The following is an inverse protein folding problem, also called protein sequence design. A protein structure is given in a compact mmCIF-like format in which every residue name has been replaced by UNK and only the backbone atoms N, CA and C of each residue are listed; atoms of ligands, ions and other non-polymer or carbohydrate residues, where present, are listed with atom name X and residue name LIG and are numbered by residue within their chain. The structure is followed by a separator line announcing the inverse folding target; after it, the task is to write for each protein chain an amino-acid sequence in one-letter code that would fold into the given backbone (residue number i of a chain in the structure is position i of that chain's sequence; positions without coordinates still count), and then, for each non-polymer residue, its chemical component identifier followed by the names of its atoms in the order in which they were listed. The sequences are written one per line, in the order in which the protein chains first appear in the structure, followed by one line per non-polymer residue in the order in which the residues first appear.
data_IF_066506094471
#
_entry.id   IF_066506094471
#
_cell.length_a   1.000
_cell.length_b   1.000
_cell.length_c   1.000
_cell.angle_alpha   90.00
_cell.angle_beta   90.00
_cell.angle_gamma   90.00
#
_symmetry.space_group_name_H-M   'P 1'
#
loop_
_entity.id
_entity.type
_entity.pdbx_description
1 polymer ?
#
# COMPACT_ATOMS: atom_id res chain seq x y z
N UNK A 1 -14.92 -0.45 -31.47
CA UNK A 1 -15.15 1.35 -31.82
C UNK A 1 -16.78 1.49 -31.13
N UNK A 2 -17.69 0.75 -31.82
CA UNK A 2 -19.10 1.32 -30.90
C UNK A 2 -19.32 1.48 -29.79
N UNK A 3 -18.75 0.33 -28.83
CA UNK A 3 -19.26 0.29 -27.25
C UNK A 3 -18.43 1.41 -27.32
N UNK A 4 -16.99 1.74 -27.56
CA UNK A 4 -16.04 2.91 -26.92
C UNK A 4 -16.82 3.67 -27.03
N UNK A 5 -17.35 4.84 -28.50
CA UNK A 5 -18.43 5.93 -28.89
C UNK A 5 -19.62 5.69 -28.23
N UNK A 6 -20.30 4.69 -27.88
CA UNK A 6 -21.96 5.01 -26.75
C UNK A 6 -21.33 4.65 -25.15
N UNK A 7 -20.05 4.47 -24.80
CA UNK A 7 -19.53 4.92 -23.49
C UNK A 7 -19.37 6.21 -23.37
N UNK A 8 -18.08 7.03 -24.79
CA UNK A 8 -17.83 8.39 -24.45
C UNK A 8 -19.08 9.37 -24.43
N UNK A 9 -20.12 8.60 -25.67
CA UNK A 9 -21.63 9.10 -25.45
C UNK A 9 -22.21 9.72 -23.80
N UNK A 10 -22.18 8.32 -23.07
CA UNK A 10 -22.77 8.54 -21.88
C UNK A 10 -22.07 9.56 -20.93
N UNK A 11 -20.69 9.24 -20.95
CA UNK A 11 -19.96 9.83 -19.76
C UNK A 11 -19.95 11.66 -20.76
N UNK A 12 -20.15 11.31 -21.92
CA UNK A 12 -20.67 13.37 -22.10
C UNK A 12 -21.58 13.71 -21.69
N UNK A 13 -22.54 13.17 -21.37
CA UNK A 13 -23.70 13.42 -20.82
C UNK A 13 -24.14 14.10 -19.49
N UNK A 14 -22.69 14.26 -18.70
CA UNK A 14 -22.26 14.62 -17.33
C UNK A 14 -22.06 13.31 -16.58
N UNK A 15 -21.99 12.12 -16.93
CA UNK A 15 -21.51 11.14 -16.23
C UNK A 15 -20.23 10.53 -16.18
N UNK A 16 -19.42 12.12 -15.01
CA UNK A 16 -18.12 11.95 -14.93
C UNK A 16 -17.24 10.45 -14.56
N UNK A 17 -16.52 9.48 -15.61
CA UNK A 17 -15.87 7.98 -14.81
C UNK A 17 -15.20 8.18 -13.73
N UNK A 18 -15.77 7.79 -13.43
CA UNK A 18 -14.40 7.28 -11.46
C UNK A 18 -12.80 7.63 -11.94
N UNK A 19 -12.67 6.80 -13.17
CA UNK A 19 -11.17 6.96 -13.78
C UNK A 19 -10.76 8.27 -14.16
N UNK A 20 -11.73 8.92 -14.92
CA UNK A 20 -11.07 10.26 -15.15
C UNK A 20 -11.45 11.70 -14.25
N UNK A 21 -11.28 11.19 -12.83
CA UNK A 21 -11.62 12.28 -11.76
C UNK A 21 -10.09 13.27 -11.86
N UNK A 22 -8.88 12.11 -11.57
CA UNK A 22 -7.71 12.94 -11.72
C UNK A 22 -7.22 13.44 -13.21
N UNK A 23 -7.60 13.12 -13.95
CA UNK A 23 -7.51 13.99 -15.20
C UNK A 23 -8.22 15.35 -15.23
N UNK A 24 -10.03 15.31 -14.91
CA UNK A 24 -10.32 16.39 -15.05
C UNK A 24 -9.85 17.47 -14.07
N UNK A 25 -9.50 16.71 -12.90
CA UNK A 25 -8.68 17.82 -11.42
C UNK A 25 -7.40 18.10 -12.12
N UNK A 26 -6.41 17.89 -12.99
CA UNK A 26 -5.24 18.15 -13.59
C UNK A 26 -5.75 19.74 -14.31
N UNK A 27 -6.58 19.42 -15.10
CA UNK A 27 -7.47 20.30 -16.00
C UNK A 27 -7.75 21.55 -15.37
N UNK A 28 -8.72 21.36 -14.35
CA UNK A 28 -9.58 22.08 -13.18
C UNK A 28 -8.06 22.86 -12.39
N UNK A 29 -7.00 22.51 -11.80
CA UNK A 29 -5.96 22.88 -11.65
C UNK A 29 -5.54 23.94 -12.40
N UNK A 30 -5.34 24.00 -13.85
CA UNK A 30 -4.56 24.85 -14.43
C UNK A 30 -5.25 26.29 -14.69
N UNK A 31 -6.80 26.05 -14.43
CA UNK A 31 -7.86 26.93 -14.81
C UNK A 31 -8.23 27.12 -13.29
N UNK A 32 -7.69 26.95 -12.22
CA UNK A 32 -8.30 27.50 -10.95
C UNK A 32 -7.60 29.04 -10.74
N UNK A 33 -7.78 29.44 -9.53
CA UNK A 33 -6.70 30.59 -8.90
C UNK A 33 -5.65 29.66 -8.35
N UNK A 34 -5.33 28.83 -8.09
CA UNK A 34 -4.01 28.50 -7.17
C UNK A 34 -2.57 28.90 -7.94
N UNK A 35 -2.02 29.27 -7.11
CA UNK A 35 -0.41 29.52 -7.29
C UNK A 35 0.46 30.03 -6.10
N UNK A 36 1.23 31.01 -6.56
CA UNK A 36 2.71 30.57 -5.74
C UNK A 36 2.31 30.63 -4.15
N UNK A 37 1.70 30.94 -3.65
CA UNK A 37 0.68 31.26 -2.55
C UNK A 37 0.32 30.35 -1.59
N UNK A 38 0.49 29.22 -2.62
CA UNK A 38 -0.54 27.66 -2.10
C UNK A 38 0.56 26.75 -1.90
N UNK A 39 0.24 25.88 -0.99
CA UNK A 39 1.62 25.02 -0.28
C UNK A 39 0.66 23.49 -0.57
N UNK A 40 1.25 22.70 -1.00
CA UNK A 40 0.58 21.16 -1.29
C UNK A 40 1.71 20.08 -0.41
N UNK A 41 1.39 19.66 -0.11
CA UNK A 41 1.74 18.40 0.63
C UNK A 41 1.56 17.10 -0.03
N UNK A 42 2.54 16.13 -0.49
CA UNK A 42 2.14 14.81 -0.83
C UNK A 42 3.12 13.78 -0.27
N UNK A 43 2.11 13.36 0.89
CA UNK A 43 3.02 12.01 1.35
C UNK A 43 2.19 10.52 1.36
N UNK A 44 3.04 9.53 1.31
CA UNK A 44 2.81 7.97 1.49
C UNK A 44 2.90 7.66 0.03
N UNK A 45 3.08 8.19 -0.96
CA UNK A 45 3.52 7.43 -1.90
C UNK A 45 4.70 6.72 -2.00
N UNK A 46 4.59 5.72 -3.09
CA UNK A 46 6.13 4.83 -3.49
C UNK A 46 6.25 5.49 -4.76
N UNK A 47 5.09 5.34 -5.72
CA UNK A 47 5.07 5.95 -7.02
C UNK A 47 4.15 6.42 -7.06
N UNK A 48 3.53 7.25 -8.56
CA UNK A 48 2.82 8.09 -8.99
C UNK A 48 2.24 7.13 -10.39
N UNK A 49 0.99 7.03 -10.13
CA UNK A 49 0.16 6.71 -11.94
C UNK A 49 0.71 7.71 -12.71
N UNK A 50 0.18 7.71 -14.21
CA UNK A 50 -0.10 8.28 -14.75
C UNK A 50 -0.88 10.18 -14.79
N UNK A 51 -2.09 9.65 -14.38
CA UNK A 51 -2.64 10.73 -13.82
C UNK A 51 -2.54 11.48 -12.54
N UNK A 52 -1.90 11.08 -11.90
CA UNK A 52 -1.39 11.30 -10.46
C UNK A 52 -0.57 12.72 -10.88
N UNK A 53 0.44 11.91 -11.83
CA UNK A 53 1.59 12.54 -12.19
C UNK A 53 1.20 13.91 -13.15
N UNK A 54 0.01 13.78 -13.87
CA UNK A 54 -0.60 15.27 -14.64
C UNK A 54 -0.59 16.03 -13.29
N UNK A 55 -1.66 15.64 -12.20
CA UNK A 55 -2.10 16.36 -11.38
C UNK A 55 -0.98 17.07 -10.69
N UNK A 56 0.40 16.72 -10.69
CA UNK A 56 1.58 17.18 -9.89
C UNK A 56 2.26 18.54 -11.02
N UNK A 57 2.32 17.84 -12.24
CA UNK A 57 2.41 18.59 -13.18
C UNK A 57 1.60 19.59 -13.49
N UNK A 58 0.67 19.81 -13.24
CA UNK A 58 -0.51 21.11 -13.19
C UNK A 58 -0.67 22.18 -11.86
N UNK A 59 -0.03 21.26 -10.85
CA UNK A 59 0.69 22.23 -9.93
C UNK A 59 1.86 23.31 -10.03
N UNK A 60 3.17 22.25 -10.32
CA UNK A 60 3.93 22.78 -10.56
C UNK A 60 3.67 24.26 -11.83
N UNK A 61 2.62 23.53 -12.98
CA UNK A 61 2.94 25.18 -13.92
C UNK A 61 1.88 26.11 -13.21
N UNK A 62 0.99 25.66 -12.38
CA UNK A 62 0.68 27.03 -11.50
C UNK A 62 1.57 27.98 -10.49
N UNK A 63 2.76 27.42 -10.25
CA UNK A 63 3.71 27.81 -9.74
C UNK A 63 3.35 27.58 -7.96
N UNK A 64 2.62 26.65 -7.69
CA UNK A 64 1.98 26.13 -6.73
C UNK A 64 3.65 25.56 -5.71
N UNK A 65 3.39 25.48 -4.20
CA UNK A 65 4.75 25.27 -3.81
C UNK A 65 4.15 23.81 -3.46
N UNK A 66 5.43 23.16 -4.13
CA UNK A 66 4.56 21.47 -3.85
C UNK A 66 5.58 20.61 -3.02
N UNK A 67 5.92 19.93 -1.33
CA UNK A 67 6.17 19.24 -0.90
C UNK A 67 5.91 18.03 -1.06
N UNK A 68 6.64 17.08 -1.90
CA UNK A 68 6.38 15.52 -1.84
C UNK A 68 7.76 14.69 -1.00
N UNK A 69 7.04 13.63 -0.33
CA UNK A 69 7.87 13.12 0.85
C UNK A 69 7.76 11.68 0.10
N UNK A 70 8.78 10.95 -0.11
CA UNK A 70 9.12 9.55 -0.70
C UNK A 70 9.89 8.76 0.18
N UNK A 71 10.02 7.49 0.40
CA UNK A 71 10.77 6.96 1.03
C UNK A 71 12.07 6.11 -0.33
N UNK A 72 13.01 6.43 0.29
CA UNK A 72 13.99 6.05 -0.34
C UNK A 72 15.34 6.04 0.44
N UNK A 73 16.14 5.25 0.04
CA UNK A 73 17.52 5.58 0.54
C UNK A 73 18.33 7.12 -0.12
N UNK A 74 18.95 7.19 -0.96
CA UNK A 74 19.40 8.17 -1.22
C UNK A 74 18.79 8.37 -3.01
N UNK A 75 18.60 9.98 -3.38
CA UNK A 75 18.30 10.16 -4.87
C UNK A 75 19.20 9.11 -5.74
N UNK A 76 20.39 8.89 -5.22
CA UNK A 76 21.07 8.22 -6.32
C UNK A 76 21.53 7.21 -5.97
N UNK A 77 20.77 5.92 -4.96
CA UNK A 77 21.45 5.22 -4.21
C UNK A 77 21.06 3.57 -4.97
N UNK A 78 21.85 2.72 -5.31
CA UNK A 78 21.78 1.57 -5.77
C UNK A 78 20.90 0.76 -5.67
N UNK A 79 19.71 0.38 -4.43
CA UNK A 79 19.48 -0.21 -3.79
C UNK A 79 17.72 -0.41 -4.18
N UNK A 80 17.40 -1.82 -5.45
CA UNK A 80 16.56 -1.86 -6.22
C UNK A 80 15.27 -1.61 -6.01
N UNK A 81 14.99 -1.94 -4.37
CA UNK A 81 13.87 -1.78 -3.61
C UNK A 81 13.39 -0.19 -3.90
N UNK A 82 14.04 0.76 -4.12
CA UNK A 82 13.49 2.07 -4.14
C UNK A 82 13.36 2.50 -5.52
N UNK A 83 13.83 1.64 -6.07
CA UNK A 83 14.01 2.80 -7.73
C UNK A 83 12.38 3.01 -8.06
N UNK A 84 11.37 2.51 -7.75
CA UNK A 84 10.17 2.99 -7.88
C UNK A 84 10.27 4.61 -7.49
N UNK A 85 10.62 4.85 -5.79
CA UNK A 85 10.47 6.39 -5.21
C UNK A 85 11.99 7.33 -6.06
N UNK A 86 13.10 6.35 -6.38
CA UNK A 86 13.95 7.23 -6.90
C UNK A 86 13.30 8.04 -8.31
N UNK A 87 12.80 7.04 -8.66
CA UNK A 87 12.27 7.30 -10.39
C UNK A 87 11.25 8.25 -10.21
N UNK A 88 10.35 8.13 -9.50
CA UNK A 88 9.06 9.27 -9.46
C UNK A 88 10.21 10.62 -8.83
N UNK A 89 10.56 11.18 -8.08
CA UNK A 89 11.50 12.00 -7.53
C UNK A 89 12.38 12.53 -8.75
N UNK A 90 13.18 11.82 -9.71
CA UNK A 90 13.78 12.09 -10.76
C UNK A 90 13.16 12.85 -11.57
N UNK A 91 11.88 12.34 -11.93
CA UNK A 91 10.72 12.15 -12.83
C UNK A 91 10.27 14.05 -12.48
N UNK A 92 10.19 14.37 -10.81
CA UNK A 92 9.30 15.53 -10.45
C UNK A 92 10.66 17.01 -10.94
N UNK A 93 11.72 16.06 -10.01
CA UNK A 93 12.75 16.82 -10.05
C UNK A 93 13.09 17.25 -11.80
N UNK A 94 13.09 16.65 -12.76
CA UNK A 94 13.18 16.91 -14.34
C UNK A 94 12.21 17.62 -14.63
N UNK A 95 11.25 17.62 -14.59
CA UNK A 95 10.22 18.51 -14.88
C UNK A 95 9.84 19.97 -14.09
N UNK A 96 10.42 20.06 -12.71
CA UNK A 96 10.39 21.53 -12.28
C UNK A 96 11.77 22.21 -12.78
N UNK A 97 12.81 21.46 -13.27
CA UNK A 97 13.96 21.67 -14.10
C UNK A 97 13.22 22.65 -15.19
N UNK A 98 12.61 21.62 -16.02
CA UNK A 98 11.88 22.30 -17.43
C UNK A 98 10.85 23.69 -17.26
N UNK A 99 10.65 23.66 -16.40
CA UNK A 99 9.85 24.71 -15.28
C UNK A 99 10.33 26.10 -15.30
N UNK A 100 12.07 25.59 -14.98
CA UNK A 100 12.42 26.58 -13.66
C UNK A 100 12.13 26.92 -12.16
N UNK A 101 11.58 25.70 -12.05
CA UNK A 101 11.42 26.28 -10.82
C UNK A 101 12.40 26.07 -9.61
N UNK A 102 12.34 26.69 -8.57
CA UNK A 102 13.67 26.05 -7.35
C UNK A 102 13.36 25.10 -6.74
N UNK A 103 14.00 24.26 -6.56
CA UNK A 103 13.97 22.95 -6.18
C UNK A 103 14.80 22.61 -4.84
N UNK A 104 14.41 22.21 -3.65
CA UNK A 104 15.10 21.69 -2.84
C UNK A 104 14.80 20.31 -2.34
N UNK A 105 16.16 19.72 -2.03
CA UNK A 105 16.06 18.20 -1.81
C UNK A 105 16.71 18.12 -0.47
N UNK A 106 15.51 17.60 0.96
CA UNK A 106 15.80 16.82 2.28
C UNK A 106 16.37 15.38 2.43
N UNK A 107 17.49 15.27 2.64
CA UNK A 107 17.21 14.01 3.30
C UNK A 107 16.97 13.39 4.97
N UNK A 108 16.26 12.75 5.56
CA UNK A 108 15.98 12.95 6.83
C UNK A 108 16.33 11.21 6.90
N UNK A 109 17.52 10.94 7.49
CA UNK A 109 17.50 10.25 8.16
C UNK A 109 16.69 9.10 8.88
N UNK A 110 16.65 7.72 9.04
CA UNK A 110 15.74 7.48 9.96
C UNK A 110 15.98 7.26 11.27
N UNK A 111 15.73 7.23 12.35
CA UNK A 111 16.05 7.33 13.55
C UNK A 111 16.88 6.16 14.15
N UNK A 112 17.93 6.13 14.75
CA UNK A 112 18.32 4.89 15.32
C UNK A 112 17.85 3.95 15.96
N UNK A 113 17.63 2.34 15.51
CA UNK A 113 16.79 1.61 16.15
C UNK A 113 17.55 0.95 17.51
N UNK A 114 19.17 1.48 16.71
CA UNK A 114 20.30 0.12 17.31
C UNK A 114 21.13 -0.25 16.73
N UNK A 115 22.32 -0.39 16.47
CA UNK A 115 23.46 -1.31 16.05
C UNK A 115 22.87 -2.64 15.01
N UNK A 116 22.07 -3.23 15.89
CA UNK A 116 22.04 -4.28 14.59
C UNK A 116 20.44 -4.88 13.99
N UNK A 117 20.28 -3.55 14.26
CA UNK A 117 18.66 -3.42 13.42
C UNK A 117 19.08 -2.52 12.54
N UNK A 118 20.04 -1.55 12.96
CA UNK A 118 20.28 -0.85 11.62
C UNK A 118 20.75 -1.09 10.73
N UNK A 119 21.98 -1.88 10.88
CA UNK A 119 22.61 -2.64 10.45
C UNK A 119 21.41 -4.18 9.58
N UNK A 120 20.85 -4.88 10.11
CA UNK A 120 20.12 -5.27 9.62
C UNK A 120 19.22 -4.34 8.10
N UNK A 121 19.20 -3.15 8.52
CA UNK A 121 17.74 -2.45 7.76
C UNK A 121 18.58 -2.00 6.59
N UNK A 122 20.30 -1.79 6.79
CA UNK A 122 21.10 -0.93 5.75
C UNK A 122 21.39 -2.24 4.72
N UNK A 123 21.81 -3.77 5.29
CA UNK A 123 22.23 -4.64 4.46
C UNK A 123 21.05 -5.49 3.55
N UNK A 124 19.92 -5.74 4.22
CA UNK A 124 18.96 -6.99 4.37
C UNK A 124 18.78 -7.05 2.55
N UNK A 125 18.89 -6.19 2.05
CA UNK A 125 18.57 -6.33 0.69
C UNK A 125 20.08 -5.56 0.19
N UNK A 126 21.43 -6.22 0.61
CA UNK A 126 22.52 -6.39 -0.22
C UNK A 126 23.00 -7.41 -0.50
N UNK A 127 23.28 -7.42 -2.12
CA UNK A 127 24.02 -9.08 -2.58
C UNK A 127 25.20 -8.95 -2.00
N UNK A 128 25.69 -8.02 -1.41
CA UNK A 128 27.05 -8.34 -0.77
C UNK A 128 26.77 -9.12 0.76
N UNK A 129 27.46 -10.35 0.78
CA UNK A 129 27.59 -11.04 2.08
C UNK A 129 28.44 -10.08 3.49
N UNK A 130 27.97 -9.40 4.17
CA UNK A 130 28.38 -8.28 4.91
C UNK A 130 28.31 -8.86 6.74
N UNK A 131 28.83 -9.69 7.53
CA UNK A 131 28.35 -9.95 8.55
C UNK A 131 27.75 -9.07 10.19
N UNK A 132 27.44 -8.81 10.61
CA UNK A 132 27.45 -8.24 12.06
C UNK A 132 28.78 -8.12 13.10
N UNK A 133 29.39 -7.19 13.25
CA UNK A 133 30.65 -6.98 13.81
C UNK A 133 30.16 -6.73 15.42
N UNK A 134 29.34 -6.38 15.73
CA UNK A 134 28.63 -5.63 16.97
C UNK A 134 28.39 -6.59 18.30
N UNK A 135 27.98 -6.51 19.41
CA UNK A 135 27.90 -7.60 20.10
C UNK A 135 26.68 -8.15 19.97
N UNK A 136 25.80 -9.57 20.00
CA UNK A 136 24.90 -9.77 19.63
C UNK A 136 24.05 -9.55 20.76
N UNK A 137 22.68 -8.75 20.57
CA UNK A 137 21.65 -8.15 21.44
C UNK A 137 19.95 -9.12 20.90
N UNK A 138 18.97 -9.01 21.42
CA UNK A 138 17.94 -9.33 21.13
C UNK A 138 17.01 -8.89 20.25
N UNK A 139 17.61 -7.86 19.67
CA UNK A 139 16.35 -7.04 18.43
C UNK A 139 16.19 -8.12 17.31
N UNK A 140 17.16 -8.47 16.65
CA UNK A 140 16.33 -9.16 16.01
C UNK A 140 17.45 -11.37 16.04
N UNK A 141 15.89 -11.68 15.90
CA UNK A 141 15.72 -13.00 16.36
C UNK A 141 15.29 -14.45 15.16
N UNK A 142 15.78 -15.18 14.70
CA UNK A 142 15.82 -16.12 13.70
C UNK A 142 15.16 -17.38 14.79
N UNK A 143 14.10 -17.48 13.68
CA UNK A 143 13.48 -19.13 14.31
C UNK A 143 13.41 -19.76 12.87
N UNK A 144 13.10 -21.16 13.42
CA UNK A 144 12.82 -22.20 12.28
C UNK A 144 12.19 -23.28 12.95
N UNK A 145 10.45 -23.35 12.55
CA UNK A 145 9.23 -24.55 13.03
C UNK A 145 9.27 -25.40 11.80
N UNK A 146 8.56 -26.28 12.43
CA UNK A 146 8.05 -27.38 11.62
C UNK A 146 7.10 -27.27 10.78
N UNK A 147 6.44 -26.29 10.79
CA UNK A 147 5.09 -25.88 9.67
C UNK A 147 4.51 -24.52 10.29
N UNK A 148 3.97 -24.14 9.38
CA UNK A 148 2.67 -23.10 9.46
C UNK A 148 2.23 -22.46 10.69
N UNK A 149 1.75 -23.71 11.40
CA UNK A 149 1.07 -23.75 12.57
C UNK A 149 1.94 -23.08 13.92
N UNK A 150 3.13 -23.75 13.80
CA UNK A 150 4.21 -23.67 14.77
C UNK A 150 4.79 -22.50 14.86
N UNK A 151 4.91 -21.63 13.44
CA UNK A 151 5.32 -20.47 13.05
C UNK A 151 3.92 -19.49 13.84
N UNK A 152 2.87 -19.81 13.21
CA UNK A 152 1.85 -19.04 14.19
C UNK A 152 1.63 -18.80 15.76
N UNK A 153 1.44 -19.76 17.17
CA UNK A 153 1.87 -19.91 18.06
C UNK A 153 3.14 -19.30 18.32
N UNK A 154 4.05 -19.58 17.58
CA UNK A 154 5.18 -18.40 18.04
C UNK A 154 5.06 -17.09 18.04
N UNK A 155 4.62 -16.72 16.96
CA UNK A 155 4.41 -15.40 16.18
C UNK A 155 3.31 -14.76 17.83
N UNK A 156 2.17 -15.77 18.21
CA UNK A 156 1.53 -15.44 19.40
C UNK A 156 2.09 -14.79 20.07
N UNK A 157 3.02 -16.16 21.11
CA UNK A 157 3.63 -16.28 22.28
C UNK A 157 4.90 -14.84 22.06
N UNK A 158 5.31 -14.62 20.95
CA UNK A 158 6.36 -13.34 21.03
C UNK A 158 5.44 -12.44 21.12
N UNK A 159 4.29 -12.16 20.41
CA UNK A 159 3.35 -11.16 20.80
C UNK A 159 3.25 -10.97 22.35
N UNK A 160 3.21 -11.83 22.99
CA UNK A 160 2.63 -12.13 24.64
C UNK A 160 4.20 -11.23 25.11
N UNK A 161 5.14 -12.17 25.13
CA UNK A 161 6.53 -11.77 25.22
C UNK A 161 6.51 -10.24 25.15
N UNK A 162 6.58 -9.44 24.32
CA UNK A 162 6.47 -8.16 23.94
C UNK A 162 5.78 -7.30 24.63
N UNK A 163 4.53 -7.60 24.80
CA UNK A 163 3.66 -6.66 25.82
C UNK A 163 3.78 -7.14 27.48
N UNK A 164 4.06 -8.06 27.72
CA UNK A 164 4.04 -8.68 28.96
C UNK A 164 5.41 -8.08 29.95
N UNK A 165 6.62 -8.03 29.01
CA UNK A 165 8.22 -8.12 29.27
C UNK A 165 8.65 -6.87 29.13
N UNK A 166 8.29 -6.43 27.62
CA UNK A 166 8.51 -5.62 26.74
C UNK A 166 7.98 -3.95 26.52
N UNK A 167 6.95 -4.13 27.36
CA UNK A 167 5.90 -2.58 27.52
C UNK A 167 5.56 -2.63 26.35
N UNK A 168 5.16 -3.50 24.84
CA UNK A 168 4.92 -2.70 23.79
C UNK A 168 2.94 -3.15 23.87
N UNK A 169 2.39 -2.30 23.07
CA UNK A 169 1.08 -1.98 23.38
C UNK A 169 0.97 -3.31 22.12
N UNK A 170 -0.24 -4.45 22.24
CA UNK A 170 -0.47 -4.99 21.10
C UNK A 170 -1.32 -3.95 19.63
N UNK A 171 -0.97 -3.09 19.63
CA UNK A 171 -1.17 -2.10 18.59
C UNK A 171 0.30 -1.61 17.57
N UNK A 172 1.25 -1.98 18.65
CA UNK A 172 2.83 -1.38 18.26
C UNK A 172 3.43 -2.60 17.77
N UNK A 173 2.80 -3.78 17.59
CA UNK A 173 3.21 -5.38 16.86
C UNK A 173 2.58 -5.48 15.62
N UNK A 174 3.12 -5.81 14.72
CA UNK A 174 3.05 -6.38 13.32
C UNK A 174 3.01 -7.48 13.30
N UNK A 175 2.45 -8.90 12.43
CA UNK A 175 2.97 -9.94 11.68
C UNK A 175 2.73 -9.63 10.22
N UNK A 176 3.97 -9.86 9.76
CA UNK A 176 3.82 -10.11 8.41
C UNK A 176 3.95 -11.01 7.16
N UNK A 177 3.23 -11.81 6.59
CA UNK A 177 3.25 -13.03 6.10
C UNK A 177 3.42 -12.86 4.45
N UNK A 178 4.00 -13.69 4.24
CA UNK A 178 3.90 -13.88 2.15
C UNK A 178 2.92 -15.45 2.46
N UNK A 179 1.73 -15.13 1.01
CA UNK A 179 0.65 -15.50 1.58
C UNK A 179 -0.43 -15.69 2.08
N UNK A 180 -0.73 -14.42 2.83
CA UNK A 180 -1.87 -14.32 3.20
C UNK A 180 -3.00 -15.19 3.65
N UNK A 181 -3.33 -15.43 2.30
CA UNK A 181 -4.78 -16.38 2.39
C UNK A 181 -4.41 -17.70 2.90
N UNK A 182 -3.34 -18.08 2.90
CA UNK A 182 -2.55 -19.01 3.58
C UNK A 182 -2.35 -19.69 4.83
N UNK A 183 -1.92 -18.33 5.37
CA UNK A 183 -1.97 -18.31 6.67
C UNK A 183 -2.60 -17.65 7.67
N UNK A 184 -4.01 -17.12 6.76
CA UNK A 184 -4.70 -16.70 7.80
C UNK A 184 -5.86 -17.53 8.70
N UNK A 185 -6.19 -19.10 8.56
CA UNK A 185 -6.78 -19.54 9.05
C UNK A 185 -5.59 -20.40 10.38
N UNK A 186 -4.84 -20.48 10.31
CA UNK A 186 -3.59 -20.47 11.27
C UNK A 186 -3.28 -19.65 12.33
N UNK A 187 -3.36 -18.42 11.83
CA UNK A 187 -3.03 -17.13 12.38
C UNK A 187 -3.80 -16.61 13.30
N UNK A 188 -5.09 -16.84 12.68
CA UNK A 188 -6.63 -16.95 13.53
C UNK A 188 -6.88 -17.74 15.10
N UNK A 189 -6.35 -19.52 14.40
CA UNK A 189 -6.73 -20.21 15.19
C UNK A 189 -5.37 -20.18 16.16
N UNK A 190 -4.12 -19.40 16.09
CA UNK A 190 -3.42 -19.58 17.00
C UNK A 190 -3.59 -18.31 17.86
N UNK A 191 -3.94 -17.01 17.21
CA UNK A 191 -3.80 -15.66 18.37
C UNK A 191 -5.32 -16.03 18.96
N UNK A 192 -6.37 -16.46 18.87
CA UNK A 192 -7.61 -16.94 19.55
C UNK A 192 -7.39 -17.78 20.52
N UNK A 193 -6.31 -18.92 20.42
CA UNK A 193 -5.73 -20.39 21.13
C UNK A 193 -5.08 -19.17 22.86
N UNK A 194 -4.06 -18.25 22.25
CA UNK A 194 -3.29 -18.02 23.31
C UNK A 194 -4.08 -15.99 23.41
N UNK A 195 -5.33 -16.03 22.83
CA UNK A 195 -5.94 -14.89 23.50
C UNK A 195 -5.27 -13.47 23.14
N UNK A 196 -4.83 -13.22 22.26
CA UNK A 196 -4.02 -12.30 21.71
C UNK A 196 -5.33 -11.99 21.04
N UNK A 197 -5.57 -10.63 20.51
CA UNK A 197 -5.94 -9.77 19.82
C UNK A 197 -5.36 -9.61 18.77
N UNK A 198 -6.06 -10.15 17.54
CA UNK A 198 -5.45 -9.69 16.19
C UNK A 198 -6.37 -9.29 15.15
N UNK A 199 -5.74 -7.87 14.81
CA UNK A 199 -6.54 -7.11 13.61
C UNK A 199 -5.90 -7.46 12.28
N UNK A 200 -7.10 -8.03 11.17
CA UNK A 200 -6.29 -8.36 9.55
C UNK A 200 -7.22 -7.49 9.01
N UNK A 201 -6.11 -6.88 7.97
CA UNK A 201 -7.16 -5.99 6.98
C UNK A 201 -7.45 -7.84 6.14
N UNK A 202 -8.85 -7.29 5.93
CA UNK A 202 -9.51 -8.46 5.00
C UNK A 202 -10.01 -7.30 3.88
N UNK A 203 -10.10 -8.37 2.54
CA UNK A 203 -10.95 -7.89 1.37
C UNK A 203 -11.72 -9.48 1.72
N UNK A 204 -13.16 -9.32 2.00
CA UNK A 204 -13.90 -10.32 1.86
C UNK A 204 -14.09 -10.25 0.61
N UNK A 205 -14.06 -11.30 -0.31
CA UNK A 205 -15.13 -11.19 -1.40
C UNK A 205 -16.62 -11.41 -1.30
N UNK A 206 -17.26 -10.28 -1.88
CA UNK A 206 -18.73 -10.04 -0.89
C UNK A 206 -19.53 -11.09 -1.43
N UNK A 207 -19.36 -11.57 -2.66
CA UNK A 207 -20.18 -13.22 -2.93
C UNK A 207 -20.15 -14.26 -1.81
N UNK A 208 -18.93 -14.01 -1.19
CA UNK A 208 -18.38 -15.12 -0.49
C UNK A 208 -19.46 -15.09 0.94
N UNK A 209 -20.30 -14.36 1.21
CA UNK A 209 -21.46 -13.97 1.89
C UNK A 209 -22.93 -14.22 1.59
N UNK A 210 -23.91 -14.85 2.67
CA UNK A 210 -24.66 -15.59 2.21
C UNK A 210 -26.29 -14.51 1.53
N UNK A 211 -26.20 -13.72 2.14
CA UNK A 211 -26.92 -12.17 1.63
C UNK A 211 -26.20 -12.20 0.33
N UNK A 212 -25.58 -11.00 0.15
CA UNK A 212 -25.12 -10.95 -1.17
C UNK A 212 -25.43 -12.32 -2.27
N UNK A 213 -24.73 -12.98 -1.60
CA UNK A 213 -24.91 -14.19 -2.73
C UNK A 213 -25.92 -15.20 -2.78
N UNK A 214 -27.09 -15.23 -2.36
CA UNK A 214 -28.53 -14.91 -2.42
C UNK A 214 -29.18 -14.22 -3.45
N UNK A 215 -28.59 -12.46 -3.38
CA UNK A 215 -29.15 -11.91 -4.43
C UNK A 215 -29.09 -11.88 -5.33
N UNK A 216 -27.25 -12.21 -5.54
CA UNK A 216 -26.70 -12.57 -6.85
C UNK A 216 -27.23 -13.21 -7.35
N UNK A 217 -27.50 -14.76 -6.58
CA UNK A 217 -28.48 -16.28 -7.45
C UNK A 217 -29.86 -15.46 -7.67
N UNK A 218 -30.69 -14.66 -6.90
CA UNK A 218 -31.75 -14.11 -7.48
C UNK A 218 -31.65 -13.56 -8.65
N UNK A 219 -30.78 -12.37 -9.14
CA UNK A 219 -30.43 -12.20 -10.54
C UNK A 219 -30.49 -13.00 -11.39
N UNK A 220 -29.46 -13.79 -10.98
CA UNK A 220 -28.66 -15.25 -12.12
C UNK A 220 -30.33 -15.84 -12.69
N UNK A 221 -30.71 -16.44 -11.76
CA UNK A 221 -32.68 -17.15 -11.98
C UNK A 221 -33.33 -16.14 -12.67
N UNK A 222 -33.23 -15.00 -12.78
CA UNK A 222 -34.25 -14.12 -13.78
C UNK A 222 -33.38 -14.14 -14.43
N UNK A 223 -32.18 -13.58 -15.03
CA UNK A 223 -31.57 -13.18 -16.10
C UNK A 223 -31.40 -14.68 -16.60
N UNK A 224 -30.86 -15.55 -16.35
CA UNK A 224 -30.45 -16.87 -17.00
C UNK A 224 -31.67 -17.50 -17.51
N UNK A 225 -32.88 -17.24 -17.20
CA UNK A 225 -33.97 -18.04 -17.35
C UNK A 225 -34.15 -19.27 -16.80
N UNK A 226 -34.21 -19.18 -15.53
CA UNK A 226 -34.49 -20.61 -14.28
C UNK A 226 -34.00 -21.58 -14.56
N UNK A 227 -32.31 -21.59 -14.72
CA UNK A 227 -32.13 -22.81 -14.61
C UNK A 227 -31.62 -23.62 -13.13
N UNK A 228 -31.84 -24.75 -13.43
CA UNK A 228 -31.86 -25.25 -12.03
C UNK A 228 -30.56 -25.41 -11.16
N UNK A 229 -29.58 -24.88 -11.53
CA UNK A 229 -28.42 -25.05 -10.98
C UNK A 229 -28.35 -23.35 -10.31
N UNK A 230 -29.03 -21.93 -11.06
CA UNK A 230 -29.53 -20.90 -10.07
C UNK A 230 -30.10 -21.04 -9.04
N UNK A 231 -30.91 -21.96 -9.48
CA UNK A 231 -32.29 -22.35 -8.31
C UNK A 231 -32.04 -22.90 -7.01
N UNK A 232 -30.98 -24.06 -6.93
CA UNK A 232 -30.31 -24.54 -6.32
C UNK A 232 -29.08 -23.41 -5.49
N UNK A 233 -28.83 -22.87 -6.15
CA UNK A 233 -27.85 -21.97 -5.58
C UNK A 233 -28.39 -20.71 -4.34
N UNK A 234 -29.53 -20.22 -4.78
CA UNK A 234 -30.69 -19.42 -4.39
C UNK A 234 -30.88 -20.12 -2.98
N UNK A 235 -31.56 -21.69 -2.79
CA UNK A 235 -32.22 -22.35 -2.08
C UNK A 235 -30.87 -22.37 -0.93
N UNK A 236 -29.21 -22.41 -1.14
CA UNK A 236 -28.55 -22.72 -0.21
C UNK A 236 -28.15 -21.58 0.39
#
# INVERSE_FOLDING_TARGET
VLILEAYDAVVANGHADPADRLTVLAEQILDSSMGPDDHIYVDGFIDFTFQERQVLRALLKRGVQLTVCLTMDELHGENEIFELSRRSARELLAYAGELGAETETRHFASGTCGDALDFFAENMFSYSAVSFQGEPNDSVKLMTADGMVAECEFAAAQAISLVRDGGCRWRDIAVAVRGFDEYRAALESAFEHYGVPLFMARRSDLLSKPLPAMIAAAYDIVCGGWEVDDVISYMR
#
